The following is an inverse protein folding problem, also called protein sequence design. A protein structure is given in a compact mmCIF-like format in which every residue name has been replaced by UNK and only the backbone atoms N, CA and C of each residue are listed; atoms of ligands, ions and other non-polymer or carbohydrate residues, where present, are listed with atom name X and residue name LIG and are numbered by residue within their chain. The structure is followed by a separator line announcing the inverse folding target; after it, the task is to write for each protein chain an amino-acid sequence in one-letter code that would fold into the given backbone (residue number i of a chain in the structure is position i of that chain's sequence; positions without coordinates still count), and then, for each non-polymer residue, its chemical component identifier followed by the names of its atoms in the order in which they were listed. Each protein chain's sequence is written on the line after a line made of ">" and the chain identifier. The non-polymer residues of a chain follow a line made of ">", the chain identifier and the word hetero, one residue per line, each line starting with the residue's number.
data_IF_993967757979
#
_entry.id   IF_993967757979
#
_cell.length_a   1.000
_cell.length_b   1.000
_cell.length_c   1.000
_cell.angle_alpha   90.00
_cell.angle_beta   90.00
_cell.angle_gamma   90.00
#
_symmetry.space_group_name_H-M   'P 1'
#
loop_
_entity.id
_entity.type
_entity.pdbx_description
1 polymer ?
#
# COMPACT_ATOMS: atom_id res chain seq x y z
N UNK A 1 -74.93 14.78 -14.56
CA UNK A 1 -74.28 15.76 -14.68
C UNK A 1 -74.57 16.70 -13.12
N UNK A 2 -73.47 17.23 -12.46
CA UNK A 2 -71.96 16.81 -12.69
C UNK A 2 -70.73 16.14 -12.26
N UNK A 3 -69.56 16.09 -12.72
CA UNK A 3 -68.75 14.63 -12.12
C UNK A 3 -67.75 14.98 -11.39
N UNK A 4 -67.70 14.07 -10.52
CA UNK A 4 -66.03 13.80 -9.36
C UNK A 4 -65.11 13.10 -10.14
N UNK A 5 -63.93 13.99 -10.00
CA UNK A 5 -62.68 13.54 -10.89
C UNK A 5 -62.02 12.93 -10.07
N UNK A 6 -61.39 11.80 -10.72
CA UNK A 6 -60.53 11.05 -10.76
C UNK A 6 -59.19 11.89 -10.66
N UNK A 7 -58.47 12.20 -9.23
CA UNK A 7 -56.87 12.46 -9.84
C UNK A 7 -56.20 11.62 -9.23
N UNK A 8 -55.86 10.55 -10.15
CA UNK A 8 -54.60 10.00 -10.41
C UNK A 8 -53.41 10.33 -9.38
N UNK A 9 -52.80 10.07 -8.29
CA UNK A 9 -51.78 10.90 -7.55
C UNK A 9 -50.47 9.88 -8.64
N UNK A 10 -49.63 10.58 -9.40
CA UNK A 10 -48.54 9.89 -9.98
C UNK A 10 -47.43 10.45 -8.79
N UNK A 11 -46.97 9.15 -7.91
CA UNK A 11 -46.04 8.51 -7.69
C UNK A 11 -44.51 9.16 -8.54
N UNK A 12 -44.04 10.41 -8.57
CA UNK A 12 -42.75 10.71 -8.59
C UNK A 12 -41.49 9.91 -7.79
N UNK A 13 -41.29 8.83 -8.17
CA UNK A 13 -39.87 8.28 -7.34
C UNK A 13 -38.61 9.29 -7.66
N UNK A 14 -38.67 10.07 -7.04
CA UNK A 14 -37.17 10.69 -7.09
C UNK A 14 -35.99 10.07 -6.23
N UNK A 15 -35.13 9.07 -7.73
CA UNK A 15 -34.25 8.70 -7.50
C UNK A 15 -33.22 9.42 -6.83
N UNK A 16 -32.65 9.45 -5.62
CA UNK A 16 -31.78 10.53 -4.98
C UNK A 16 -30.87 9.84 -5.24
N UNK A 17 -30.33 10.29 -6.37
CA UNK A 17 -28.51 9.73 -6.96
C UNK A 17 -27.77 10.37 -5.90
N UNK A 18 -27.66 9.84 -5.00
CA UNK A 18 -25.97 9.87 -4.20
C UNK A 18 -25.07 10.15 -4.73
N UNK A 19 -24.63 11.13 -5.32
CA UNK A 19 -23.77 11.75 -6.27
C UNK A 19 -22.76 11.49 -5.21
N UNK A 20 -22.28 10.15 -5.24
CA UNK A 20 -20.39 10.42 -5.09
C UNK A 20 -19.61 11.12 -5.59
N UNK A 21 -19.45 12.45 -5.61
CA UNK A 21 -18.54 12.83 -6.35
C UNK A 21 -16.80 12.54 -5.94
N UNK A 22 -16.75 11.94 -7.58
CA UNK A 22 -15.45 11.07 -7.36
C UNK A 22 -14.59 12.41 -8.21
N UNK A 23 -13.82 12.85 -6.91
CA UNK A 23 -12.86 14.21 -7.38
C UNK A 23 -12.09 13.41 -8.58
N UNK A 24 -12.17 13.83 -9.89
CA UNK A 24 -10.90 13.62 -10.80
C UNK A 24 -10.24 15.04 -10.69
N UNK A 25 -9.53 14.70 -9.67
CA UNK A 25 -8.43 15.85 -9.70
C UNK A 25 -6.68 15.28 -8.71
N UNK A 26 -5.85 14.63 -9.29
CA UNK A 26 -5.20 13.87 -8.57
C UNK A 26 -3.89 14.94 -7.41
N UNK A 27 -4.34 14.92 -6.41
CA UNK A 27 -3.00 14.90 -5.75
C UNK A 27 -3.71 14.45 -4.45
N UNK A 28 -4.10 13.14 -4.31
CA UNK A 28 -4.59 12.96 -3.11
C UNK A 28 -3.19 12.50 -2.02
N UNK A 29 -3.08 13.49 -1.02
CA UNK A 29 -1.88 13.60 -0.30
C UNK A 29 -2.19 13.04 1.15
N UNK A 30 -3.51 12.28 1.01
CA UNK A 30 -4.11 11.52 2.09
C UNK A 30 -3.04 10.68 2.44
N UNK A 31 -2.65 10.50 3.98
CA UNK A 31 -1.93 9.43 4.36
C UNK A 31 -2.36 8.14 4.62
N UNK A 32 -2.72 7.31 4.34
CA UNK A 32 -3.54 5.90 3.74
C UNK A 32 -4.59 5.63 2.78
N UNK A 33 -3.66 6.07 1.61
CA UNK A 33 -4.43 5.63 0.60
C UNK A 33 -3.59 3.70 0.27
N UNK A 34 -5.03 3.04 -0.04
CA UNK A 34 -4.50 1.77 -0.82
C UNK A 34 -4.64 1.66 -2.36
N UNK A 35 -3.32 0.74 -2.66
CA UNK A 35 -3.32 1.15 -4.53
C UNK A 35 -2.70 -0.21 -4.90
N UNK A 36 -3.11 -0.40 -6.43
CA UNK A 36 -2.18 -1.33 -6.79
C UNK A 36 -2.11 -0.65 -8.49
N UNK A 37 -0.81 -0.82 -8.57
CA UNK A 37 -0.83 -0.60 -10.52
C UNK A 37 0.46 -1.59 -11.03
N UNK A 38 0.04 -1.74 -11.86
CA UNK A 38 0.41 -2.79 -12.82
C UNK A 38 0.75 -2.29 -14.52
N UNK A 39 2.10 -2.24 -14.93
CA UNK A 39 2.36 -2.36 -16.93
C UNK A 39 2.77 -3.17 -17.08
N UNK A 40 2.11 -3.90 -17.97
CA UNK A 40 2.35 -4.82 -18.67
C UNK A 40 2.91 -4.43 -19.93
N UNK A 41 2.48 -3.36 -20.85
CA UNK A 41 2.96 -2.98 -21.82
C UNK A 41 3.65 -1.88 -21.66
N UNK A 42 4.82 -2.03 -23.07
CA UNK A 42 5.71 -0.87 -23.37
C UNK A 42 6.96 -0.90 -22.79
N UNK A 43 8.18 -0.28 -22.97
CA UNK A 43 9.48 -0.38 -22.55
C UNK A 43 9.78 0.21 -21.28
N UNK A 44 8.36 0.57 -20.43
CA UNK A 44 8.71 0.66 -18.99
C UNK A 44 7.54 -0.27 -18.36
N UNK A 45 7.88 -1.36 -17.65
CA UNK A 45 7.33 -2.21 -17.11
C UNK A 45 7.21 -1.75 -15.50
N UNK A 46 6.10 -1.82 -14.62
CA UNK A 46 6.41 -1.36 -13.34
C UNK A 46 5.17 -2.00 -12.64
N UNK A 47 5.35 -2.08 -11.53
CA UNK A 47 4.43 -2.51 -9.89
C UNK A 47 4.36 -1.86 -9.01
N UNK A 48 2.97 -1.96 -8.81
CA UNK A 48 3.46 -1.04 -7.40
C UNK A 48 2.11 -1.31 -6.48
N UNK A 49 2.39 -1.57 -5.33
CA UNK A 49 0.82 -1.53 -4.46
C UNK A 49 0.97 -1.10 -2.99
N UNK A 50 0.05 -0.72 -2.23
CA UNK A 50 0.23 -0.15 -0.91
C UNK A 50 -0.94 -0.47 -0.32
N UNK A 51 -0.91 -1.10 0.73
CA UNK A 51 -2.31 -1.22 1.76
C UNK A 51 -2.33 -0.48 3.05
N UNK A 52 -3.87 -0.01 3.34
CA UNK A 52 -3.97 0.48 4.52
C UNK A 52 -2.65 0.20 5.97
N UNK A 53 -3.05 -1.25 6.04
CA UNK A 53 -1.87 -2.02 6.94
C UNK A 53 -0.59 -1.90 6.64
N UNK A 54 -0.08 -0.95 6.19
CA UNK A 54 1.14 -0.43 6.29
C UNK A 54 2.34 -1.64 5.39
N UNK A 55 1.96 -2.51 4.33
CA UNK A 55 2.78 -3.24 3.60
C UNK A 55 2.73 -2.45 2.04
N UNK A 56 3.92 -2.11 1.49
CA UNK A 56 4.56 -1.86 0.59
C UNK A 56 5.20 -2.30 -0.86
N UNK A 57 5.28 -2.23 -1.91
CA UNK A 57 6.26 -2.25 -2.78
C UNK A 57 6.27 -1.59 -3.81
N UNK A 58 7.06 -1.95 -4.66
CA UNK A 58 7.42 -0.99 -6.16
C UNK A 58 8.70 -1.74 -6.41
N UNK A 59 8.62 -2.16 -7.83
CA UNK A 59 9.36 -2.79 -8.54
C UNK A 59 9.27 -1.85 -10.09
N UNK A 60 10.58 -1.84 -10.31
CA UNK A 60 10.60 -1.55 -12.20
C UNK A 60 11.13 -2.99 -13.05
N UNK A 61 11.07 -3.37 -13.87
CA UNK A 61 11.59 -3.68 -14.78
C UNK A 61 12.40 -3.26 -16.22
N UNK A 62 13.73 -3.68 -16.25
CA UNK A 62 14.83 -2.98 -16.86
C UNK A 62 14.48 -4.14 -18.16
N UNK A 63 14.82 -3.40 -19.50
CA UNK A 63 14.89 -3.90 -20.80
C UNK A 63 15.49 -4.93 -20.85
N UNK A 64 16.90 -5.41 -20.16
CA UNK A 64 17.61 -6.50 -20.35
C UNK A 64 16.59 -8.27 -19.32
N UNK A 65 15.30 -7.51 -18.94
CA UNK A 65 14.43 -8.70 -17.83
C UNK A 65 14.94 -8.55 -16.24
N UNK A 66 16.07 -7.74 -15.86
CA UNK A 66 16.36 -7.61 -14.74
C UNK A 66 15.47 -6.69 -13.83
N UNK A 67 14.70 -6.97 -12.64
CA UNK A 67 13.92 -6.43 -11.71
C UNK A 67 14.71 -5.89 -10.92
N UNK A 68 14.35 -4.70 -10.58
CA UNK A 68 15.14 -3.48 -9.41
C UNK A 68 13.63 -3.01 -8.77
N UNK A 69 13.36 -3.33 -7.45
CA UNK A 69 12.34 -2.67 -6.53
C UNK A 69 12.85 -2.36 -4.85
N UNK A 70 11.99 -2.32 -4.51
CA UNK A 70 12.12 -2.22 -3.02
C UNK A 70 10.55 -2.81 -2.60
N UNK A 71 10.54 -3.55 -1.53
CA UNK A 71 9.49 -3.73 -0.35
C UNK A 71 9.61 -3.35 1.17
N UNK A 72 8.29 -3.01 1.56
CA UNK A 72 8.60 -3.27 3.47
C UNK A 72 6.98 -3.07 4.11
N UNK A 73 7.57 -2.74 5.18
CA UNK A 73 6.02 -3.14 5.83
C UNK A 73 6.81 -2.14 7.28
N UNK A 74 5.74 -1.68 7.78
CA UNK A 74 5.81 -1.28 9.36
C UNK A 74 5.15 -2.46 10.46
N UNK A 75 6.30 -3.14 11.21
CA UNK A 75 5.89 -4.33 12.34
C UNK A 75 5.18 -3.90 13.23
N UNK A 76 4.91 -4.42 14.24
CA UNK A 76 4.38 -4.22 15.48
C UNK A 76 5.08 -3.92 16.68
N UNK A 77 6.25 -3.35 16.54
CA UNK A 77 6.91 -2.63 17.18
C UNK A 77 7.33 -0.90 16.72
N UNK A 78 6.30 -1.05 15.50
CA UNK A 78 6.90 0.15 14.76
C UNK A 78 7.94 0.68 14.07
N UNK A 79 8.33 -0.64 13.61
CA UNK A 79 9.44 -0.50 13.12
C UNK A 79 9.40 -0.71 11.53
N UNK A 80 10.02 0.38 10.67
CA UNK A 80 9.56 0.31 9.07
C UNK A 80 11.13 -1.26 8.96
N UNK A 81 10.08 -2.27 8.02
CA UNK A 81 11.46 -3.01 7.58
C UNK A 81 11.47 -3.02 5.74
N UNK A 82 12.42 -2.13 5.20
CA UNK A 82 12.83 -1.75 4.08
C UNK A 82 13.91 -2.72 3.59
N UNK A 83 13.63 -2.83 2.39
CA UNK A 83 14.47 -4.22 1.57
C UNK A 83 14.62 -3.53 0.41
N UNK A 84 16.15 -2.96 -0.41
CA UNK A 84 15.68 -3.18 -1.72
C UNK A 84 16.68 -4.58 -2.40
N UNK A 85 16.27 -4.66 -3.56
CA UNK A 85 16.29 -5.96 -4.06
C UNK A 85 16.89 -5.62 -5.61
N UNK A 86 17.36 -6.92 -6.09
CA UNK A 86 17.44 -6.83 -7.66
C UNK A 86 17.34 -8.55 -8.26
N UNK A 87 16.43 -8.90 -9.12
CA UNK A 87 16.58 -9.77 -9.09
C UNK A 87 16.88 -10.09 -11.42
N UNK A 88 17.84 -10.55 -11.43
CA UNK A 88 18.91 -11.07 -12.77
C UNK A 88 18.69 -12.31 -12.94
N UNK A 89 20.04 -12.69 -14.12
CA UNK A 89 20.13 -13.50 -14.22
C UNK A 89 21.20 -14.57 -12.44
N UNK A 90 21.59 -13.49 -12.15
CA UNK A 90 22.08 -14.65 -10.82
C UNK A 90 21.25 -14.78 -9.78
N UNK A 91 19.97 -14.13 -10.26
CA UNK A 91 19.07 -14.65 -9.09
C UNK A 91 18.49 -13.68 -7.93
N UNK A 92 17.68 -13.90 -7.43
CA UNK A 92 17.25 -12.37 -6.28
C UNK A 92 17.99 -12.21 -4.93
N UNK A 93 18.70 -10.61 -4.90
CA UNK A 93 19.58 -10.63 -3.88
C UNK A 93 18.97 -8.88 -3.59
N UNK A 94 19.05 -9.26 -1.97
CA UNK A 94 18.90 -7.63 -1.39
C UNK A 94 20.13 -6.79 -1.44
N UNK A 95 20.05 -5.77 -1.96
CA UNK A 95 21.26 -5.15 -2.26
C UNK A 95 21.33 -3.37 -1.01
N UNK A 96 20.22 -3.87 -0.35
CA UNK A 96 20.17 -2.57 0.70
C UNK A 96 18.77 -3.03 1.52
N UNK A 97 19.12 -2.96 2.89
CA UNK A 97 18.29 -2.80 4.23
C UNK A 97 18.42 -1.84 4.72
N UNK A 98 17.17 -1.22 4.99
CA UNK A 98 16.80 -0.46 6.04
C UNK A 98 15.60 -0.59 7.21
N UNK A 99 16.16 -0.43 8.44
CA UNK A 99 15.18 -0.48 9.59
C UNK A 99 15.15 0.41 10.16
N UNK A 100 13.85 1.39 10.31
CA UNK A 100 14.23 2.60 11.03
C UNK A 100 12.70 2.87 11.74
N UNK A 101 12.91 3.58 13.67
CA UNK A 101 11.50 3.05 13.83
C UNK A 101 10.89 4.46 13.68
N UNK A 102 9.44 4.46 12.96
CA UNK A 102 8.41 5.23 12.77
C UNK A 102 7.78 5.65 13.47
N UNK A 103 7.10 4.50 14.52
CA UNK A 103 5.79 4.57 15.30
C UNK A 103 4.99 3.56 14.93
N UNK A 104 4.18 2.93 15.94
CA UNK A 104 2.88 1.88 15.58
C UNK A 104 2.00 3.12 14.58
N UNK A 105 1.45 2.38 14.18
CA UNK A 105 0.03 2.49 13.24
C UNK A 105 0.86 4.23 12.07
N UNK A 106 1.65 4.13 11.80
CA UNK A 106 2.45 5.07 11.02
C UNK A 106 1.88 4.70 9.12
N UNK A 107 1.47 5.53 8.57
CA UNK A 107 0.86 5.42 7.22
C UNK A 107 2.53 5.31 6.60
N UNK A 108 2.32 3.80 5.70
CA UNK A 108 3.73 4.01 5.20
C UNK A 108 4.13 4.69 4.26
N UNK A 109 3.60 5.34 3.31
CA UNK A 109 4.31 6.75 2.67
C UNK A 109 4.91 7.63 3.71
N UNK A 110 4.37 7.83 4.51
CA UNK A 110 5.24 8.67 5.99
C UNK A 110 6.54 7.92 5.85
N UNK A 111 6.53 6.61 6.34
CA UNK A 111 7.76 5.76 6.98
C UNK A 111 8.58 6.01 5.93
N UNK A 112 8.24 5.43 4.37
CA UNK A 112 9.21 5.34 3.22
C UNK A 112 9.76 6.97 3.08
N UNK A 113 8.88 7.67 3.71
CA UNK A 113 10.07 9.49 3.70
C UNK A 113 10.78 9.71 4.49
N UNK A 114 10.43 8.59 5.80
CA UNK A 114 11.51 8.74 6.81
C UNK A 114 12.95 7.99 6.58
N UNK A 115 12.48 6.48 5.93
CA UNK A 115 14.00 5.63 5.33
C UNK A 115 14.58 6.57 4.10
N UNK A 116 13.66 7.17 3.40
CA UNK A 116 14.81 8.04 2.40
C UNK A 116 15.74 8.56 2.65
N UNK A 117 16.06 9.63 4.46
CA UNK A 117 16.41 10.19 4.96
C UNK A 117 17.39 9.50 5.46
N UNK A 118 17.16 8.33 5.97
CA UNK A 118 17.88 7.55 6.61
C UNK A 118 19.28 6.82 5.67
N UNK A 119 20.38 6.64 6.58
CA UNK A 119 21.14 5.09 5.91
C UNK A 119 20.80 4.09 5.69
N UNK A 120 21.42 3.25 5.29
CA UNK A 120 21.61 1.68 5.54
C UNK A 120 22.00 1.07 6.41
N UNK A 121 21.26 0.11 7.12
CA UNK A 121 21.97 -0.15 8.43
C UNK A 121 23.03 -1.55 7.99
N UNK A 122 23.92 -1.15 9.40
CA UNK A 122 24.88 -2.27 8.97
C UNK A 122 24.85 -3.70 9.58
N UNK A 123 25.25 -4.59 9.38
CA UNK A 123 25.00 -6.13 9.85
C UNK A 123 24.90 -6.36 11.08
N UNK A 124 25.39 -5.51 12.00
CA UNK A 124 25.09 -5.20 13.69
C UNK A 124 23.62 -4.62 14.02
N UNK A 125 23.41 -3.34 13.18
CA UNK A 125 21.97 -3.19 13.46
C UNK A 125 20.67 -3.89 13.32
N UNK A 126 21.30 -4.57 11.90
CA UNK A 126 20.09 -5.63 11.53
C UNK A 126 19.75 -6.53 12.36
N UNK A 127 20.75 -7.41 12.80
CA UNK A 127 20.81 -8.33 14.58
C UNK A 127 20.50 -7.79 15.37
N UNK A 128 20.79 -6.80 16.39
CA UNK A 128 20.24 -6.13 17.04
C UNK A 128 18.76 -5.94 16.72
N UNK A 129 17.80 -5.78 15.50
CA UNK A 129 16.00 -5.75 15.25
C UNK A 129 15.69 -6.91 15.14
N UNK A 130 16.59 -7.95 15.03
CA UNK A 130 16.14 -9.40 15.05
C UNK A 130 16.23 -10.28 15.77
N UNK A 131 17.15 -10.23 17.39
CA UNK A 131 17.32 -10.12 18.46
C UNK A 131 15.82 -9.99 19.22
N UNK A 132 15.51 -8.76 18.98
CA UNK A 132 13.92 -8.52 19.48
C UNK A 132 12.59 -9.58 18.83
N UNK A 133 12.37 -9.83 19.24
CA UNK A 133 11.19 -11.21 18.79
C UNK A 133 9.88 -10.15 18.67
N UNK A 134 8.82 -10.45 17.49
CA UNK A 134 7.86 -9.65 17.28
C UNK A 134 7.23 -10.14 18.20
N UNK A 135 6.40 -9.45 18.78
CA UNK A 135 4.83 -10.32 19.26
C UNK A 135 3.92 -11.04 18.43
N UNK A 136 4.70 -12.37 19.24
CA UNK A 136 3.46 -13.13 17.89
C UNK A 136 1.88 -12.83 17.81
N UNK A 137 1.36 -12.94 16.39
CA UNK A 137 0.23 -12.58 16.59
C UNK A 137 -0.80 -13.74 16.85
N UNK A 138 -1.45 -13.34 17.96
CA UNK A 138 -2.64 -14.33 18.14
C UNK A 138 -3.10 -14.49 17.24
N UNK A 139 -3.03 -15.78 16.83
CA UNK A 139 -3.81 -16.34 15.85
C UNK A 139 -5.01 -16.78 16.62
N UNK A 140 -6.43 -15.81 16.62
CA UNK A 140 -7.70 -16.47 17.35
C UNK A 140 -8.18 -17.31 16.40
N UNK A 141 -7.53 -18.71 17.01
CA UNK A 141 -8.36 -19.88 15.66
C UNK A 141 -9.77 -19.67 15.43
N UNK A 142 -10.03 -20.01 14.84
CA UNK A 142 -11.53 -19.95 14.02
C UNK A 142 -11.68 -19.92 12.60
N UNK A 143 -11.23 -21.13 11.59
CA UNK A 143 -12.02 -22.06 10.43
C UNK A 143 -11.69 -23.25 10.86
N UNK A 144 -13.11 -23.30 11.51
CA UNK A 144 -13.85 -24.63 11.68
C UNK A 144 -15.25 -25.16 10.42
#
# INVERSE_FOLDING_TARGET
>A
MPPHLLFAAAIVIVCSVCGTSAKIGGWDTVPNTQYHIQTDEGPERYFKYQTMSGQYRKEKRLQDGTVVGSYGWVDANGILRLRDYIADDKGYRIVRTKMVKVGVDTPIDNAISVAKKSPANSAAEIAAYQSNPQPKPAYLGQYQ
#
